data_IF_425840909166
#
_entry.id   IF_425840909166
#
_cell.length_a   1.000
_cell.length_b   1.000
_cell.length_c   1.000
_cell.angle_alpha   90.00
_cell.angle_beta   90.00
_cell.angle_gamma   90.00
#
_symmetry.space_group_name_H-M   'P 1'
#
loop_
_entity.id
_entity.type
_entity.pdbx_description
1 polymer ?
#
# COMPACT_ATOMS: atom_id res chain seq x y z
N UNK A 1 -12.43 11.22 -9.26
CA UNK A 1 -11.87 10.47 -10.40
C UNK A 1 -10.86 10.84 -10.21
N UNK A 2 -9.96 12.04 -10.01
CA UNK A 2 -8.48 11.40 -9.38
C UNK A 2 -7.72 10.28 -8.18
N UNK A 3 -8.64 10.58 -7.05
CA UNK A 3 -8.06 9.01 -6.62
C UNK A 3 -8.05 8.16 -7.38
N UNK A 4 -8.64 7.19 -7.50
CA UNK A 4 -9.15 6.26 -8.67
C UNK A 4 -7.90 6.10 -9.76
N UNK A 5 -7.60 7.27 -10.41
CA UNK A 5 -6.67 7.43 -11.30
C UNK A 5 -5.18 7.23 -10.38
N UNK A 6 -4.69 8.00 -9.31
CA UNK A 6 -3.74 7.58 -8.74
C UNK A 6 -3.28 6.13 -8.32
N UNK A 7 -4.88 5.45 -7.88
CA UNK A 7 -4.68 4.40 -6.97
C UNK A 7 -4.25 3.35 -8.52
N UNK A 8 -4.96 3.15 -9.68
CA UNK A 8 -4.19 2.20 -11.03
C UNK A 8 -2.96 2.54 -11.17
N UNK A 9 -2.93 3.90 -11.36
CA UNK A 9 -1.15 4.17 -11.40
C UNK A 9 -0.32 4.01 -10.13
N UNK A 10 -0.16 3.89 -9.16
CA UNK A 10 0.43 3.32 -8.07
C UNK A 10 0.68 2.12 -8.48
N UNK A 11 -0.64 0.88 -8.36
CA UNK A 11 -0.67 0.26 -8.47
C UNK A 11 -0.26 -1.15 -9.69
N UNK A 12 0.11 -0.22 -10.87
CA UNK A 12 0.66 -0.19 -12.07
C UNK A 12 2.21 0.06 -12.12
N UNK A 13 2.31 0.75 -11.46
CA UNK A 13 3.72 1.32 -11.61
C UNK A 13 4.62 0.47 -10.25
N UNK A 14 3.97 -0.36 -9.29
CA UNK A 14 4.89 -1.11 -8.23
C UNK A 14 5.13 -2.70 -8.89
N UNK A 15 4.37 -2.66 -9.96
CA UNK A 15 4.51 -3.84 -10.40
C UNK A 15 5.92 -3.73 -11.65
N UNK A 16 6.06 -2.61 -11.95
CA UNK A 16 7.34 -2.15 -12.76
C UNK A 16 8.68 -2.22 -12.29
N UNK A 17 8.39 -0.95 -11.03
CA UNK A 17 9.38 -0.20 -10.25
C UNK A 17 9.02 0.85 -9.51
N UNK A 18 9.07 -0.14 -7.89
CA UNK A 18 8.72 -0.07 -6.85
C UNK A 18 8.95 1.46 -6.53
N UNK A 19 10.21 2.17 -7.09
CA UNK A 19 10.59 3.03 -6.56
C UNK A 19 9.43 4.59 -7.18
N UNK A 20 8.73 3.88 -8.43
CA UNK A 20 7.83 5.01 -9.43
C UNK A 20 6.47 5.18 -8.96
N UNK A 21 6.27 4.13 -7.81
CA UNK A 21 5.00 3.94 -7.17
C UNK A 21 4.88 5.09 -5.46
N UNK A 22 6.01 5.46 -5.42
CA UNK A 22 5.69 6.04 -3.96
C UNK A 22 5.03 6.85 -4.22
N UNK A 23 5.37 8.06 -5.04
CA UNK A 23 4.86 9.51 -5.90
C UNK A 23 3.13 9.26 -5.60
N UNK A 24 2.71 8.36 -6.31
CA UNK A 24 1.47 8.49 -6.88
C UNK A 24 0.45 7.66 -5.21
N UNK A 25 1.27 6.93 -4.72
CA UNK A 25 0.43 6.59 -2.99
C UNK A 25 0.47 7.39 -2.16
N UNK A 26 1.91 8.07 -2.02
CA UNK A 26 1.51 9.46 -1.54
C UNK A 26 0.93 10.49 -1.44
N UNK A 27 0.93 10.49 -2.84
CA UNK A 27 -0.65 11.40 -3.19
C UNK A 27 -2.19 11.24 -2.98
N UNK A 28 -2.12 9.99 -3.41
CA UNK A 28 -3.53 8.74 -3.15
C UNK A 28 -3.81 9.08 -1.32
N UNK A 29 -2.06 8.48 -0.61
CA UNK A 29 -2.74 8.97 0.54
C UNK A 29 -3.53 10.45 0.72
N UNK A 30 -2.65 11.22 0.58
CA UNK A 30 -3.00 12.58 1.19
C UNK A 30 -4.84 13.27 0.48
N UNK A 31 -4.55 13.12 -0.83
CA UNK A 31 -5.78 13.04 -1.30
C UNK A 31 -7.52 11.99 -0.30
N UNK A 32 -7.06 10.98 -0.32
CA UNK A 32 -8.16 10.46 0.69
C UNK A 32 -8.23 10.62 1.71
N UNK A 33 -7.19 11.38 2.76
CA UNK A 33 -7.17 11.68 4.13
C UNK A 33 -7.93 12.84 3.94
N UNK A 34 -7.69 13.55 2.77
CA UNK A 34 -8.68 15.01 2.66
C UNK A 34 -10.15 14.79 2.74
N UNK A 35 -10.26 14.06 1.46
CA UNK A 35 -11.71 13.29 1.02
C UNK A 35 -12.83 12.52 2.30
N UNK A 36 -12.13 12.20 3.65
CA UNK A 36 -12.32 11.24 4.46
C UNK A 36 -12.65 9.65 4.13
N UNK A 37 -12.18 9.63 2.86
CA UNK A 37 -12.00 8.46 2.25
C UNK A 37 -11.25 7.30 3.06
N UNK A 38 -11.62 6.94 4.67
CA UNK A 38 -10.57 5.85 5.19
C UNK A 38 -10.30 4.35 4.72
N UNK A 39 -10.70 3.65 4.13
CA UNK A 39 -10.63 2.55 3.36
C UNK A 39 -9.17 2.80 2.58
N UNK A 40 -9.15 3.79 1.96
CA UNK A 40 -8.35 4.43 0.67
C UNK A 40 -7.29 4.90 0.97
N UNK A 41 -7.22 5.73 2.24
CA UNK A 41 -6.04 6.12 3.47
C UNK A 41 -5.27 4.78 3.51
N UNK A 42 -6.52 3.79 4.24
CA UNK A 42 -5.51 2.48 4.81
C UNK A 42 -4.75 1.79 3.76
N UNK A 43 -5.48 1.40 2.62
CA UNK A 43 -4.64 0.84 1.16
C UNK A 43 -3.79 1.44 0.89
N UNK A 44 -3.53 3.24 0.79
CA UNK A 44 -2.51 3.59 0.37
C UNK A 44 -1.00 3.77 1.40
N UNK A 45 -1.48 3.56 2.51
CA UNK A 45 -0.56 3.57 4.23
C UNK A 45 -0.17 2.14 3.78
N UNK A 46 -0.49 0.92 3.76
CA UNK A 46 -0.22 -0.36 3.09
C UNK A 46 0.83 -0.71 1.82
N UNK A 47 0.30 -0.07 1.15
CA UNK A 47 1.40 0.26 -0.10
C UNK A 47 2.82 0.55 -0.02
N UNK A 48 2.52 1.97 0.68
CA UNK A 48 4.03 2.33 0.63
C UNK A 48 4.95 1.20 1.92
N UNK A 49 4.10 0.99 3.14
CA UNK A 49 5.24 -0.30 3.45
C UNK A 49 5.21 -1.21 2.65
N UNK A 50 4.82 -1.28 1.73
CA UNK A 50 5.22 -2.44 0.65
C UNK A 50 6.27 -2.51 0.06
N UNK A 51 5.97 -0.66 -0.69
CA UNK A 51 7.52 0.07 -1.37
C UNK A 51 8.23 -0.22 -0.32
N UNK A 52 8.36 0.38 0.70
CA UNK A 52 9.47 -0.15 1.60
C UNK A 52 10.30 -1.10 1.83
N UNK A 53 9.52 -2.11 1.87
CA UNK A 53 10.14 -3.65 1.85
C UNK A 53 10.45 -3.99 0.88
N UNK A 54 10.37 -3.94 -0.33
CA UNK A 54 10.61 -3.83 -2.14
C UNK A 54 12.13 -3.04 -1.71
N UNK A 55 12.03 -1.95 -1.33
CA UNK A 55 13.34 -1.24 -1.20
C UNK A 55 14.63 -1.29 -0.20
N UNK A 56 14.26 -2.56 0.40
CA UNK A 56 14.66 -2.79 2.01
C UNK A 56 14.52 -2.03 3.42
N UNK A 57 13.91 -1.18 3.25
CA UNK A 57 13.53 -1.10 4.59
C UNK A 57 12.45 -1.83 5.27
N UNK A 58 13.09 -2.48 5.68
CA UNK A 58 12.47 -3.40 6.13
C UNK A 58 11.20 -2.71 7.42
N UNK A 59 11.97 -2.56 8.26
CA UNK A 59 11.75 -1.41 9.66
C UNK A 59 11.01 -0.73 9.08
N UNK A 60 10.66 0.10 8.55
CA UNK A 60 9.51 0.75 8.39
C UNK A 60 8.44 0.03 7.79
N UNK A 61 8.60 -0.65 6.96
CA UNK A 61 7.69 -2.12 6.33
C UNK A 61 7.27 -2.57 7.11
N UNK A 62 7.86 -3.34 8.55
CA UNK A 62 6.82 -4.27 9.30
C UNK A 62 5.76 -3.33 10.03
N UNK A 63 6.48 -1.94 10.29
CA UNK A 63 5.31 -1.24 11.33
C UNK A 63 4.27 -0.91 10.23
N UNK A 64 4.04 -0.42 9.20
CA UNK A 64 3.34 0.26 8.12
C UNK A 64 2.18 -0.43 7.87
N UNK A 65 2.92 -1.83 7.70
CA UNK A 65 2.18 -2.57 6.89
C UNK A 65 1.45 -4.10 7.79
N UNK A 66 2.10 -3.71 8.44
CA UNK A 66 1.47 -4.69 10.05
C UNK A 66 -0.01 -4.21 10.42
N UNK A 67 0.26 -2.37 10.75
CA UNK A 67 -1.06 -1.49 10.68
C UNK A 67 -2.42 -1.32 9.56
N UNK A 68 -1.75 -1.79 8.71
CA UNK A 68 -2.57 -1.36 7.61
C UNK A 68 -3.54 -2.63 7.17
N UNK A 69 -2.54 -4.05 7.42
CA UNK A 69 -3.03 -5.44 7.72
C UNK A 69 -4.47 -5.21 8.86
N UNK A 70 -4.09 -5.03 9.99
CA UNK A 70 -5.18 -5.07 10.80
C UNK A 70 -6.01 -3.99 10.78
N UNK A 71 -5.92 -3.01 10.03
CA UNK A 71 -7.28 -2.48 9.33
C UNK A 71 -8.24 -2.74 8.30
N UNK A 72 -7.53 -3.76 7.60
CA UNK A 72 -7.70 -4.19 5.97
C UNK A 72 -8.75 -5.76 7.13
N UNK A 73 -7.98 -6.06 7.91
CA UNK A 73 -8.82 -7.60 8.78
C UNK A 73 -9.94 -6.87 9.46
N UNK A 74 -10.09 -5.97 10.31
CA UNK A 74 -11.22 -5.61 10.83
C UNK A 74 -12.42 -4.78 9.59
N UNK A 75 -11.78 -4.54 8.81
CA UNK A 75 -12.91 -3.87 7.79
C UNK A 75 -13.49 -4.83 6.83
N UNK A 76 -12.61 -5.97 6.78
CA UNK A 76 -13.15 -7.33 5.77
C UNK A 76 -12.19 -6.59 4.30
N UNK A 77 -11.92 -6.06 3.67
CA UNK A 77 -10.76 -5.63 3.08
C UNK A 77 -9.44 -7.16 2.63
N UNK A 78 -10.27 -8.37 2.22
CA UNK A 78 -9.55 -8.98 1.74
C UNK A 78 -8.92 -9.36 0.69
N UNK A 79 -9.21 -8.13 -0.58
CA UNK A 79 -8.00 -8.16 -1.59
C UNK A 79 -6.93 -7.35 -1.04
N UNK A 80 -7.20 -6.53 -0.27
CA UNK A 80 -5.71 -5.92 0.79
C UNK A 80 -5.06 -6.76 0.91
N UNK A 81 -5.25 -7.54 1.73
CA UNK A 81 -4.52 -8.50 2.85
C UNK A 81 -3.96 -9.74 1.64
N UNK A 82 -4.57 -10.12 0.80
CA UNK A 82 -4.16 -11.48 -0.06
C UNK A 82 -3.03 -10.55 -0.77
N UNK A 83 -2.95 -9.13 -1.27
CA UNK A 83 -1.64 -8.71 -2.51
C UNK A 83 -0.68 -8.48 -1.46
N UNK A 84 -0.72 -7.80 0.16
CA UNK A 84 -0.08 -8.02 1.04
C UNK A 84 0.32 -8.75 1.10
N UNK A 85 0.05 -10.36 2.01
CA UNK A 85 0.55 -11.10 2.31
C UNK A 85 1.25 -12.19 1.36
N UNK A 86 1.02 -11.94 -0.14
CA UNK A 86 1.52 -12.68 -1.22
C UNK A 86 3.16 -12.11 -1.42
N UNK A 87 2.75 -10.45 -1.58
CA UNK A 87 4.21 -9.61 -1.66
C UNK A 87 5.11 -9.89 -0.73
N UNK A 88 4.82 -9.62 0.41
CA UNK A 88 5.33 -9.14 1.63
C UNK A 88 6.27 -10.75 1.98
N UNK A 89 5.30 -12.30 2.00
CA UNK A 89 5.79 -13.27 1.57
C UNK A 89 6.47 -14.13 0.77
N UNK A 90 6.46 -13.48 0.10
CA UNK A 90 7.40 -14.01 -1.39
C UNK A 90 8.78 -13.70 -1.22
N UNK A 91 8.76 -11.96 -0.58
CA UNK A 91 10.24 -11.66 -0.37
C UNK A 91 10.91 -12.08 0.83
N UNK A 92 9.89 -12.11 1.48
CA UNK A 92 10.50 -13.34 2.97
C UNK A 92 11.40 -14.78 2.66
N UNK A 93 11.59 -15.25 1.63
CA UNK A 93 11.77 -16.28 1.08
C UNK A 93 12.69 -16.37 0.06
N UNK A 94 13.25 -15.16 -0.42
CA UNK A 94 14.45 -15.01 -1.28
C UNK A 94 15.93 -14.61 -0.45
#
# INVERSE_FOLDING_TARGET
MRLRTLIIKGETDTDLDPSLSEQSWSEALSLAEKLGERAWANRARGELGLIAFLLGDTDTAVVRLGQAMKVAESNGDIPSLVRWMTLFGDGYFQ
#
